data_IF_095680424462
#
_entry.id   IF_095680424462
#
_cell.length_a   1.000
_cell.length_b   1.000
_cell.length_c   1.000
_cell.angle_alpha   90.00
_cell.angle_beta   90.00
_cell.angle_gamma   90.00
#
_symmetry.space_group_name_H-M   'P 1'
#
loop_
_entity.id
_entity.type
_entity.pdbx_description
1 polymer ?
#
# COMPACT_ATOMS: atom_id res chain seq x y z
N UNK A 1 -15.52 21.96 1.67
CA UNK A 1 -14.38 21.06 0.60
C UNK A 1 -13.17 21.81 0.22
N UNK A 2 -12.49 21.30 0.53
CA UNK A 2 -10.66 21.58 0.73
C UNK A 2 -10.51 22.11 -1.25
N UNK A 3 -10.76 23.26 -1.80
CA UNK A 3 -9.94 23.40 -3.03
C UNK A 3 -8.32 22.97 -3.17
N UNK A 4 -7.69 23.28 -2.35
CA UNK A 4 -6.18 22.67 -2.15
C UNK A 4 -5.85 20.56 -2.59
N UNK A 5 -6.70 20.19 -2.60
CA UNK A 5 -7.14 18.56 -2.34
C UNK A 5 -6.19 17.93 -3.93
N UNK A 6 -5.24 17.10 -3.56
CA UNK A 6 -4.30 17.02 -4.67
C UNK A 6 -4.70 15.56 -5.27
N UNK A 7 -5.26 14.81 -4.39
CA UNK A 7 -5.62 13.57 -3.95
C UNK A 7 -7.00 13.55 -3.52
N UNK A 8 -8.13 12.56 -3.78
CA UNK A 8 -8.82 12.18 -3.27
C UNK A 8 -9.29 10.56 -3.53
N UNK A 9 -9.99 9.76 -2.53
CA UNK A 9 -9.99 8.47 -2.40
C UNK A 9 -11.27 7.64 -3.26
N UNK A 10 -11.55 7.12 -3.32
CA UNK A 10 -12.55 5.95 -4.45
C UNK A 10 -11.97 4.57 -3.97
N UNK A 11 -12.45 4.29 -3.16
CA UNK A 11 -12.07 3.00 -2.33
C UNK A 11 -13.38 1.80 -1.93
N UNK A 12 -13.09 0.78 -2.15
CA UNK A 12 -13.74 -0.65 -1.12
C UNK A 12 -14.13 0.35 0.05
N UNK A 13 -15.00 -0.62 0.70
CA UNK A 13 -15.27 -0.24 1.78
C UNK A 13 -14.40 -1.57 2.96
N UNK A 14 -14.04 -1.03 4.62
CA UNK A 14 -13.16 -2.01 5.37
C UNK A 14 -14.18 -3.30 5.64
N UNK A 15 -14.31 -3.96 4.60
CA UNK A 15 -14.72 -5.38 4.77
C UNK A 15 -15.07 -6.32 3.87
N UNK A 16 -15.13 -7.61 4.23
CA UNK A 16 -15.34 -8.68 2.61
C UNK A 16 -16.08 -8.90 1.93
N UNK A 17 -17.57 -7.67 1.87
CA UNK A 17 -18.46 -7.97 1.43
C UNK A 17 -18.37 -7.37 -0.50
N UNK A 18 -17.24 -7.81 -1.13
CA UNK A 18 -17.93 -7.31 -2.21
C UNK A 18 -18.92 -7.54 -3.50
N UNK A 19 -19.22 -7.51 -4.46
CA UNK A 19 -20.34 -7.65 -4.82
C UNK A 19 -20.27 -9.17 -5.87
N UNK A 20 -21.48 -10.34 -5.70
CA UNK A 20 -21.30 -11.60 -5.91
C UNK A 20 -22.06 -11.94 -7.44
N UNK A 21 -23.17 -10.21 -8.15
CA UNK A 21 -23.58 -10.60 -9.12
C UNK A 21 -23.15 -11.10 -9.99
N UNK A 22 -23.65 -11.77 -11.40
CA UNK A 22 -23.43 -12.50 -12.36
C UNK A 22 -22.43 -11.31 -13.48
N UNK A 23 -22.81 -10.20 -12.97
CA UNK A 23 -21.51 -9.54 -13.87
C UNK A 23 -20.06 -9.14 -13.20
N UNK A 24 -19.98 -8.54 -12.04
CA UNK A 24 -19.54 -8.49 -11.48
C UNK A 24 -18.28 -9.72 -11.48
N UNK A 25 -18.81 -10.81 -11.31
CA UNK A 25 -18.46 -12.15 -11.23
C UNK A 25 -17.81 -12.53 -12.81
N UNK A 26 -18.44 -12.84 -13.52
CA UNK A 26 -18.16 -12.34 -14.95
C UNK A 26 -16.58 -11.53 -15.13
N UNK A 27 -16.77 -9.98 -14.74
CA UNK A 27 -15.52 -9.52 -14.59
C UNK A 27 -14.57 -9.72 -14.06
N UNK A 28 -14.89 -10.30 -12.91
CA UNK A 28 -13.34 -10.98 -11.51
C UNK A 28 -12.61 -12.06 -11.97
N UNK A 29 -13.53 -13.19 -12.71
CA UNK A 29 -13.18 -14.15 -13.43
C UNK A 29 -12.09 -13.76 -14.58
N UNK A 30 -12.44 -12.84 -15.87
CA UNK A 30 -12.27 -12.26 -16.56
C UNK A 30 -10.33 -11.83 -16.47
N UNK A 31 -10.96 -10.89 -15.00
CA UNK A 31 -9.58 -10.05 -14.43
C UNK A 31 -8.68 -10.83 -13.80
N UNK A 32 -9.19 -12.14 -13.39
CA UNK A 32 -8.25 -12.65 -12.42
C UNK A 32 -8.03 -12.29 -10.64
N UNK A 33 -9.25 -11.10 -10.29
CA UNK A 33 -8.95 -10.35 -9.63
C UNK A 33 -10.04 -9.55 -8.65
N UNK A 34 -10.55 -9.42 -7.91
CA UNK A 34 -11.84 -8.92 -7.72
C UNK A 34 -10.78 -7.46 -7.73
N UNK A 35 -9.99 -6.92 -7.77
CA UNK A 35 -9.27 -5.34 -8.10
C UNK A 35 -9.68 -5.36 -9.46
N UNK A 36 -10.20 -5.87 -10.13
CA UNK A 36 -10.77 -5.67 -11.87
C UNK A 36 -11.93 -4.57 -11.89
N UNK A 37 -12.68 -5.40 -11.05
CA UNK A 37 -14.03 -4.55 -11.09
C UNK A 37 -14.05 -3.39 -10.35
N UNK A 38 -13.71 -3.24 -9.43
CA UNK A 38 -13.12 -1.79 -8.52
C UNK A 38 -12.04 -1.27 -9.60
N UNK A 39 -11.28 -1.04 -10.20
CA UNK A 39 -10.44 -0.72 -10.94
C UNK A 39 -11.57 -0.05 -12.01
N UNK A 40 -11.66 -0.89 -12.66
CA UNK A 40 -12.94 -0.81 -13.76
C UNK A 40 -13.67 0.50 -13.50
N UNK A 41 -14.28 0.64 -12.50
CA UNK A 41 -14.87 2.19 -11.60
C UNK A 41 -14.25 3.14 -11.24
N UNK A 42 -12.94 3.15 -10.61
CA UNK A 42 -12.13 3.73 -10.22
C UNK A 42 -11.85 4.52 -11.75
N UNK A 43 -11.37 3.99 -12.86
CA UNK A 43 -10.80 4.28 -13.87
C UNK A 43 -11.91 5.20 -14.60
N UNK A 44 -13.41 5.11 -14.21
CA UNK A 44 -14.04 5.75 -15.10
C UNK A 44 -13.92 7.30 -14.33
N UNK A 45 -14.20 6.93 -12.62
CA UNK A 45 -14.24 8.11 -12.23
C UNK A 45 -13.05 9.35 -12.65
N UNK A 46 -11.93 9.11 -12.66
CA UNK A 46 -10.59 9.08 -12.96
C UNK A 46 -11.00 10.14 -14.46
N UNK A 47 -11.60 9.41 -15.37
CA UNK A 47 -11.62 9.97 -16.36
C UNK A 47 -12.72 10.74 -16.79
N UNK A 48 -13.68 11.17 -16.04
CA UNK A 48 -14.87 11.88 -15.89
C UNK A 48 -14.44 13.38 -15.29
N UNK A 49 -13.47 13.34 -15.00
CA UNK A 49 -13.10 14.37 -13.87
C UNK A 49 -11.80 14.95 -14.12
N UNK A 50 -10.99 14.59 -15.40
CA UNK A 50 -9.55 14.48 -15.67
C UNK A 50 -9.62 15.73 -16.54
N UNK A 51 -10.14 15.79 -16.75
CA UNK A 51 -10.44 17.61 -17.58
C UNK A 51 -10.83 18.96 -16.72
N UNK A 52 -11.31 18.70 -16.03
CA UNK A 52 -11.96 19.88 -14.99
C UNK A 52 -11.01 20.02 -13.90
N UNK A 53 -10.35 18.87 -13.50
CA UNK A 53 -9.39 18.52 -12.50
C UNK A 53 -8.04 18.20 -12.93
N UNK A 54 -7.51 19.04 -13.78
CA UNK A 54 -5.95 18.05 -14.24
C UNK A 54 -5.05 17.63 -12.80
N UNK A 55 -4.62 18.41 -12.25
CA UNK A 55 -4.06 18.45 -11.04
C UNK A 55 -4.37 17.44 -9.97
N UNK A 56 -5.75 16.70 -9.93
CA UNK A 56 -5.99 15.84 -9.25
C UNK A 56 -6.37 14.68 -9.26
N UNK A 57 -5.40 13.84 -8.26
CA UNK A 57 -5.57 12.54 -8.75
C UNK A 57 -6.34 11.57 -7.96
N UNK A 58 -7.27 10.58 -8.08
CA UNK A 58 -7.85 9.19 -7.77
C UNK A 58 -7.27 8.32 -6.88
N UNK A 59 -7.06 8.25 -5.36
CA UNK A 59 -6.25 7.19 -4.83
C UNK A 59 -7.51 5.88 -4.67
N UNK A 60 -6.82 4.72 -4.66
CA UNK A 60 -7.88 3.46 -4.58
C UNK A 60 -7.16 2.38 -3.77
N UNK A 61 -7.81 1.92 -3.14
CA UNK A 61 -7.08 0.82 -2.12
C UNK A 61 -6.49 -0.56 -3.12
N UNK A 62 -5.61 -1.35 -2.60
CA UNK A 62 -5.41 -2.56 -3.24
C UNK A 62 -5.29 -3.37 -1.61
N UNK A 63 -6.32 -3.82 -1.13
CA UNK A 63 -6.10 -4.17 -0.07
C UNK A 63 -7.22 -5.97 0.24
N UNK A 64 -6.98 -6.31 0.76
CA UNK A 64 -7.27 -7.74 0.87
C UNK A 64 -8.35 -8.57 -0.26
N UNK A 65 -9.32 -8.41 -0.37
CA UNK A 65 -9.85 -8.94 -1.90
C UNK A 65 -9.61 -8.46 -3.07
N UNK A 66 -8.64 -7.15 -2.67
CA UNK A 66 -8.11 -6.48 -4.07
C UNK A 66 -7.18 -6.33 -4.27
N UNK A 67 -6.18 -6.83 -3.32
CA UNK A 67 -4.79 -6.65 -2.95
C UNK A 67 -3.87 -7.46 -4.43
N UNK A 68 -4.72 -8.28 -5.00
CA UNK A 68 -3.78 -8.70 -5.98
C UNK A 68 -4.30 -7.72 -7.60
N UNK A 69 -3.13 -8.15 -8.76
CA UNK A 69 -3.49 -6.78 -9.33
C UNK A 69 -3.78 -7.38 -10.40
N UNK A 70 -4.70 -6.63 -11.24
CA UNK A 70 -6.19 -7.56 -11.97
C UNK A 70 -4.89 -7.53 -13.24
N UNK A 71 -5.45 -8.88 -14.49
CA UNK A 71 -4.89 -9.40 -15.34
C UNK A 71 -4.57 -8.28 -17.09
N UNK A 72 -6.03 -7.29 -17.20
CA UNK A 72 -6.19 -6.90 -18.13
C UNK A 72 -6.41 -5.08 -18.11
N UNK A 73 -7.13 -5.03 -16.66
CA UNK A 73 -7.42 -3.29 -16.82
C UNK A 73 -6.25 -3.13 -16.02
N UNK A 74 -5.32 -2.06 -16.49
CA UNK A 74 -4.72 -0.64 -15.96
C UNK A 74 -4.91 0.08 -15.06
N UNK A 75 -4.80 1.13 -14.33
CA UNK A 75 -5.13 2.01 -13.65
C UNK A 75 -4.54 3.37 -14.75
N UNK A 76 -5.61 4.69 -14.86
CA UNK A 76 -5.52 5.25 -15.39
C UNK A 76 -4.39 6.22 -14.79
N UNK A 77 -3.50 7.31 -15.85
CA UNK A 77 -2.24 8.08 -15.58
C UNK A 77 -2.15 9.23 -14.18
N UNK A 78 -4.09 9.43 -13.89
CA UNK A 78 -4.38 10.01 -12.85
C UNK A 78 -4.86 9.29 -11.65
N UNK A 79 -4.49 7.59 -11.45
CA UNK A 79 -4.75 6.95 -10.19
C UNK A 79 -3.43 6.71 -9.68
N UNK A 80 -3.86 6.54 -8.21
CA UNK A 80 -2.61 6.21 -7.55
C UNK A 80 -3.49 4.68 -6.84
N UNK A 81 -2.34 3.36 -6.94
CA UNK A 81 -2.71 2.64 -6.47
C UNK A 81 -2.22 2.34 -5.36
N UNK A 82 -2.88 2.18 -3.75
CA UNK A 82 -2.50 2.03 -2.58
C UNK A 82 -2.44 0.67 -2.28
N UNK A 83 -1.21 0.09 -2.61
CA UNK A 83 -1.49 -1.12 -1.95
C UNK A 83 -0.82 -1.64 -0.11
N UNK A 84 -1.73 -2.66 -0.18
CA UNK A 84 -2.07 -2.79 1.60
C UNK A 84 -1.19 -4.16 2.31
N UNK A 85 -0.41 -3.98 3.02
CA UNK A 85 0.77 -5.01 3.78
C UNK A 85 -0.02 -5.62 4.87
N UNK A 86 -1.07 -5.80 5.19
CA UNK A 86 -1.92 -5.55 6.57
C UNK A 86 -1.91 -7.12 6.75
N UNK A 87 -1.56 -7.92 5.79
CA UNK A 87 -1.31 -9.90 5.62
C UNK A 87 -0.38 -10.16 5.76
N UNK A 88 0.81 -9.26 5.64
CA UNK A 88 2.36 -9.59 5.29
C UNK A 88 2.49 -10.11 7.44
N UNK A 89 3.52 -10.44 7.39
CA UNK A 89 3.97 -11.36 8.57
C UNK A 89 5.48 -10.03 8.44
N UNK A 90 5.15 -9.57 10.04
CA UNK A 90 6.17 -7.95 9.97
C UNK A 90 7.04 -8.04 11.08
N UNK A 91 7.58 -9.78 11.03
CA UNK A 91 9.02 -10.06 11.91
C UNK A 91 10.23 -10.37 10.91
N UNK A 92 9.95 -10.82 9.19
CA UNK A 92 10.35 -10.89 8.50
C UNK A 92 10.82 -9.69 7.62
N UNK A 93 11.51 -9.68 6.82
CA UNK A 93 11.22 -8.64 5.45
C UNK A 93 10.25 -9.35 4.40
N UNK A 94 10.13 -8.39 3.83
CA UNK A 94 8.80 -8.34 2.98
C UNK A 94 9.79 -8.92 1.51
N UNK A 95 11.20 -8.75 1.45
CA UNK A 95 11.76 -10.05 0.53
C UNK A 95 12.30 -11.08 0.93
N UNK A 96 12.49 -11.37 2.02
CA UNK A 96 12.70 -12.92 2.20
C UNK A 96 12.36 -13.71 1.74
N UNK A 97 13.23 -14.84 0.98
CA UNK A 97 12.95 -15.39 0.39
C UNK A 97 12.56 -16.70 1.26
N UNK A 98 12.68 -17.06 2.44
CA UNK A 98 12.36 -18.29 3.36
C UNK A 98 10.56 -17.54 3.77
N UNK A 99 10.31 -16.53 4.09
CA UNK A 99 9.09 -15.98 4.56
C UNK A 99 8.02 -16.00 3.29
N UNK A 100 6.97 -17.66 3.85
CA UNK A 100 6.17 -18.24 2.60
C UNK A 100 4.58 -17.11 3.15
N UNK A 101 5.02 -15.96 4.04
CA UNK A 101 3.79 -15.37 4.08
C UNK A 101 3.69 -13.80 3.10
N UNK A 102 5.54 -13.46 3.17
CA UNK A 102 5.57 -12.56 2.40
C UNK A 102 5.62 -12.66 0.85
N UNK A 103 5.74 -14.02 0.12
CA UNK A 103 5.79 -14.55 -0.88
C UNK A 103 4.46 -14.02 -1.55
N UNK A 104 3.23 -13.90 -1.16
CA UNK A 104 2.21 -13.85 -2.03
C UNK A 104 2.03 -12.06 -2.31
N UNK A 105 2.39 -10.86 -1.09
CA UNK A 105 2.77 -9.72 -1.06
C UNK A 105 3.97 -9.16 -2.14
N UNK A 106 4.80 -9.90 -1.96
CA UNK A 106 6.12 -9.88 -2.86
C UNK A 106 5.36 -10.14 -4.45
N UNK A 107 5.01 -11.08 -4.32
CA UNK A 107 4.32 -11.04 -5.83
C UNK A 107 3.34 -9.95 -6.22
N UNK A 108 2.58 -9.63 -5.12
CA UNK A 108 1.20 -8.45 -5.68
C UNK A 108 2.08 -7.00 -5.98
N UNK A 109 3.23 -6.98 -5.48
CA UNK A 109 3.90 -5.63 -5.44
C UNK A 109 4.41 -5.50 -7.15
N UNK A 110 4.84 -6.32 -6.71
CA UNK A 110 5.95 -6.54 -8.43
C UNK A 110 4.62 -6.65 -9.60
N UNK A 111 3.44 -7.36 -9.53
CA UNK A 111 2.63 -7.14 -10.55
C UNK A 111 2.16 -5.67 -10.62
N UNK A 112 1.36 -5.13 -9.66
CA UNK A 112 1.04 -3.94 -9.24
C UNK A 112 2.23 -2.90 -9.84
N UNK A 113 3.36 -3.09 -9.72
CA UNK A 113 4.58 -2.21 -10.17
C UNK A 113 5.02 -2.26 -11.81
N UNK A 114 4.11 -3.34 -12.56
CA UNK A 114 4.47 -3.75 -14.04
C UNK A 114 3.20 -2.86 -14.82
N UNK A 115 2.03 -2.24 -13.90
CA UNK A 115 0.95 -1.80 -14.52
C UNK A 115 0.53 -0.89 -14.05
N UNK A 116 1.02 -0.19 -12.82
CA UNK A 116 0.94 1.26 -11.94
C UNK A 116 1.88 2.06 -12.19
N UNK A 117 1.81 3.50 -12.29
CA UNK A 117 2.39 4.42 -12.91
C UNK A 117 3.02 5.30 -11.49
N UNK A 118 1.85 4.85 -10.63
CA UNK A 118 1.65 5.81 -9.13
C UNK A 118 1.22 4.45 -8.17
N UNK A 119 2.34 4.00 -7.97
CA UNK A 119 2.53 2.94 -6.54
C UNK A 119 2.63 3.84 -5.48
N UNK A 120 1.51 4.00 -4.67
CA UNK A 120 1.44 3.92 -3.21
C UNK A 120 1.42 2.80 -2.17
N UNK A 121 2.29 2.44 -0.94
CA UNK A 121 2.33 1.70 0.11
C UNK A 121 1.73 2.44 1.13
N UNK A 122 0.79 1.79 1.57
CA UNK A 122 -0.14 1.59 3.40
C UNK A 122 0.13 0.36 4.21
N UNK A 123 1.72 0.59 4.93
CA UNK A 123 2.15 -0.57 5.54
C UNK A 123 1.97 -0.58 6.94
N UNK A 124 1.98 -1.27 8.05
CA UNK A 124 1.84 -1.12 9.42
C UNK A 124 2.74 -1.73 10.02
N UNK A 125 3.30 -0.71 10.85
CA UNK A 125 4.65 -0.85 11.40
C UNK A 125 4.33 -0.74 13.41
N UNK A 126 3.53 -0.92 14.05
CA UNK A 126 3.13 -1.72 15.19
C UNK A 126 2.34 -2.79 15.41
N UNK A 127 2.34 -3.10 16.33
CA UNK A 127 1.02 -3.70 17.05
C UNK A 127 -0.22 -2.88 16.91
N UNK A 128 -1.36 -3.56 16.58
CA UNK A 128 -2.67 -2.48 16.31
C UNK A 128 -3.64 -3.59 17.70
N UNK A 129 -3.00 -4.81 18.31
CA UNK A 129 -3.91 -5.15 18.98
C UNK A 129 -2.84 -4.40 20.63
N UNK A 130 -1.60 -4.74 20.69
CA UNK A 130 -1.05 -3.85 22.02
C UNK A 130 0.35 -3.28 21.47
N UNK A 131 -0.56 -1.81 21.87
CA UNK A 131 1.17 -1.12 21.62
C UNK A 131 2.11 -1.04 21.99
N UNK A 132 2.16 -1.49 23.87
CA UNK A 132 3.23 -1.52 24.40
C UNK A 132 4.34 -2.27 24.68
N UNK A 133 3.97 -3.66 24.31
CA UNK A 133 4.69 -4.75 24.21
C UNK A 133 5.83 -5.09 22.90
N UNK A 134 6.99 -5.12 23.23
CA UNK A 134 7.40 -5.34 22.32
C UNK A 134 7.54 -5.81 20.47
N UNK A 135 7.94 -5.29 20.08
CA UNK A 135 6.90 -5.38 18.55
C UNK A 135 8.06 -5.90 17.25
N UNK A 136 8.53 -6.93 17.50
CA UNK A 136 10.02 -7.64 16.58
C UNK A 136 10.05 -7.34 14.84
N UNK A 137 9.80 -6.01 14.33
CA UNK A 137 9.92 -5.70 13.44
C UNK A 137 10.96 -4.66 13.05
N UNK A 138 11.84 -4.23 13.69
CA UNK A 138 12.69 -2.77 14.07
C UNK A 138 13.89 -3.10 12.79
N UNK A 139 14.50 -4.56 13.31
CA UNK A 139 15.79 -4.50 11.51
C UNK A 139 14.73 -5.15 10.61
N UNK A 140 13.80 -5.08 9.94
CA UNK A 140 13.11 -4.66 8.65
C UNK A 140 12.25 -3.59 7.86
N UNK A 141 12.91 -2.48 8.94
CA UNK A 141 11.76 -1.45 8.77
C UNK A 141 12.50 -0.73 7.20
N UNK A 142 14.31 -0.48 7.69
CA UNK A 142 14.93 -0.18 6.53
C UNK A 142 14.61 -1.09 5.33
N UNK A 143 14.90 -2.43 5.73
CA UNK A 143 14.84 -3.11 4.39
C UNK A 143 13.70 -3.24 3.59
N UNK A 144 12.56 -3.56 4.19
CA UNK A 144 11.35 -3.14 3.81
C UNK A 144 11.16 -1.67 2.68
N UNK A 145 11.38 -0.43 3.16
CA UNK A 145 11.20 0.73 2.58
C UNK A 145 12.50 0.93 1.08
N UNK A 146 13.18 0.06 1.43
CA UNK A 146 14.66 -0.01 0.00
C UNK A 146 13.43 -0.98 -1.08
N UNK A 147 13.10 -1.94 -0.25
CA UNK A 147 12.19 -3.15 -1.17
C UNK A 147 11.09 -2.17 -1.76
N UNK A 148 10.43 -1.18 -1.29
CA UNK A 148 9.50 -0.39 -1.64
C UNK A 148 9.90 0.63 -2.56
N UNK A 149 10.78 1.15 -2.84
CA UNK A 149 11.57 1.72 -3.84
C UNK A 149 12.20 0.97 -4.86
N UNK A 150 12.69 0.22 -4.67
CA UNK A 150 12.99 -1.05 -5.90
C UNK A 150 11.59 -1.14 -6.59
N UNK A 151 10.49 -1.66 -6.09
CA UNK A 151 9.26 -1.71 -6.91
C UNK A 151 8.69 -0.67 -6.91
N UNK A 152 9.31 0.44 -7.26
CA UNK A 152 9.24 1.51 -7.90
C UNK A 152 7.19 2.36 -6.79
N UNK A 153 7.53 2.29 -5.68
CA UNK A 153 6.32 2.85 -4.44
C UNK A 153 6.95 4.82 -4.88
N UNK A 154 5.51 5.35 -4.79
CA UNK A 154 6.56 6.72 -5.04
C UNK A 154 5.88 7.47 -4.01
N UNK A 155 5.43 6.82 -3.20
CA UNK A 155 4.83 7.17 -1.76
C UNK A 155 4.68 6.13 -0.77
N UNK A 156 4.27 6.67 0.78
CA UNK A 156 4.25 5.57 1.82
C UNK A 156 3.21 6.28 2.78
N UNK A 157 2.71 5.61 3.54
CA UNK A 157 2.08 5.59 4.27
C UNK A 157 2.53 4.46 5.91
N UNK A 158 3.29 5.11 6.20
CA UNK A 158 3.51 3.91 7.23
C UNK A 158 2.85 3.88 8.72
N UNK A 159 1.38 3.32 8.66
CA UNK A 159 0.47 3.41 10.40
C UNK A 159 1.03 2.96 11.52
N UNK A 160 1.35 3.75 11.91
CA UNK A 160 1.70 3.86 13.45
C UNK A 160 0.50 3.57 14.79
N UNK A 161 0.33 4.07 15.78
CA UNK A 161 -0.34 4.23 16.86
C UNK A 161 -1.58 5.30 16.73
N UNK A 162 -2.68 4.54 15.98
CA UNK A 162 -3.72 5.67 15.89
C UNK A 162 -4.79 6.50 16.77
N UNK A 163 -5.24 5.25 17.96
CA UNK A 163 -5.73 5.31 19.09
C UNK A 163 -5.31 5.50 20.56
N UNK A 164 -3.81 5.69 20.46
CA UNK A 164 -3.03 6.32 21.49
C UNK A 164 -2.17 7.06 21.28
N UNK A 165 -1.67 7.94 22.87
CA UNK A 165 -0.49 8.72 22.30
C UNK A 165 0.61 7.87 22.13
N UNK A 166 1.05 6.99 22.88
CA UNK A 166 2.64 6.25 22.62
C UNK A 166 2.43 5.11 22.60
N UNK A 167 3.32 4.33 22.51
CA UNK A 167 3.61 3.23 22.07
C UNK A 167 5.15 2.46 22.53
N UNK A 168 5.32 0.89 21.87
CA UNK A 168 6.68 0.82 22.04
C UNK A 168 7.82 1.47 21.46
N UNK A 169 8.22 2.67 22.01
CA UNK A 169 9.76 3.60 21.82
C UNK A 169 9.13 4.16 19.82
N UNK A 170 7.53 4.75 19.67
CA UNK A 170 6.94 5.31 19.19
C UNK A 170 7.49 6.10 17.98
N UNK A 171 8.39 7.36 19.14
CA UNK A 171 8.75 8.67 18.87
C UNK A 171 10.09 8.14 17.93
N UNK A 172 10.80 7.29 18.51
CA UNK A 172 11.65 6.77 17.70
C UNK A 172 11.70 5.53 16.36
N UNK A 173 10.53 4.61 16.58
CA UNK A 173 9.84 3.80 15.12
C UNK A 173 9.21 5.08 14.25
N UNK A 174 8.91 6.44 14.34
CA UNK A 174 8.69 7.12 13.65
C UNK A 174 9.81 7.95 13.14
N UNK A 175 11.27 8.49 14.17
CA UNK A 175 12.30 9.44 13.73
C UNK A 175 12.97 7.82 12.54
N UNK A 176 13.26 6.85 12.85
CA UNK A 176 13.69 5.71 11.92
C UNK A 176 13.06 5.75 10.69
N UNK A 177 11.45 5.41 10.77
CA UNK A 177 10.84 5.36 9.63
C UNK A 177 11.12 6.50 8.72
N UNK A 178 11.14 8.09 9.24
CA UNK A 178 11.28 9.37 8.14
C UNK A 178 12.63 9.07 7.72
N UNK A 179 13.90 8.62 8.10
CA UNK A 179 14.87 8.47 7.79
C UNK A 179 15.30 8.12 6.89
N UNK A 180 14.62 6.66 6.93
CA UNK A 180 14.87 5.58 5.61
C UNK A 180 14.06 6.08 4.43
N UNK A 181 12.44 6.48 4.76
CA UNK A 181 12.16 7.15 3.85
C UNK A 181 12.26 8.38 3.05
N UNK A 182 13.76 8.76 3.61
CA UNK A 182 14.42 10.03 3.19
C UNK A 182 15.03 9.42 2.13
N UNK A 183 15.76 8.24 2.78
CA UNK A 183 16.74 7.51 2.01
C UNK A 183 16.72 6.26 2.14
N UNK A 184 15.99 5.26 1.41
CA UNK A 184 15.94 3.92 1.84
C UNK A 184 17.13 3.41 1.42
N UNK A 185 18.36 3.71 0.64
CA UNK A 185 19.41 2.64 0.72
C UNK A 185 20.96 3.25 1.74
N UNK A 186 20.57 4.21 2.85
CA UNK A 186 21.40 3.97 3.80
C UNK A 186 21.62 3.27 4.57
N UNK A 187 22.99 2.63 5.09
CA UNK A 187 23.41 2.10 5.42
C UNK A 187 22.59 1.33 6.74
N UNK A 188 22.40 0.59 7.57
CA UNK A 188 22.29 0.59 9.12
C UNK A 188 22.93 0.96 9.84
N UNK A 189 24.45 1.48 9.65
CA UNK A 189 25.28 2.56 10.91
C UNK A 189 24.69 4.00 10.69
N UNK A 190 24.66 4.02 9.07
CA UNK A 190 23.71 5.66 9.15
C UNK A 190 22.47 5.80 9.96
N UNK A 191 21.68 4.86 9.67
CA UNK A 191 20.50 5.04 9.85
C UNK A 191 20.15 4.83 11.88
N UNK A 192 21.36 4.51 12.66
CA UNK A 192 21.88 4.57 13.96
C UNK A 192 22.72 5.64 14.42
N UNK A 193 23.21 5.89 13.60
CA UNK A 193 23.88 7.48 13.89
C UNK A 193 23.20 8.71 14.03
N UNK A 194 23.75 9.17 15.06
CA UNK A 194 22.78 10.60 15.76
C UNK A 194 23.80 11.34 15.20
#
# INVERSE_FOLDING_TARGET
ENPDCKITSVSQNDNQNYCKCEKCAAVDEEEGSHAGSLLRFVNRVADEIKDDYPDVSIDTLAYQYTRKAPLITKPRDNVIIRLCSIECCFAHGLNDPDCEVNAAFKHDIIEWGKISKRLYIWDYVTDFTYYIPPFPNWRVLRENLEFFADNHAAGMYPEGNYNSVSGEFGELRAYLLARAMWDPYMSDDEMNSY
#
